data_IF_990950460846
#
_entry.id   IF_990950460846
#
_cell.length_a   1.000
_cell.length_b   1.000
_cell.length_c   1.000
_cell.angle_alpha   90.00
_cell.angle_beta   90.00
_cell.angle_gamma   90.00
#
_symmetry.space_group_name_H-M   'P 1'
#
loop_
_entity.id
_entity.type
_entity.pdbx_description
1 polymer ?
#
# COMPACT_ATOMS: atom_id res chain seq x y z
N UNK A 1 11.26 2.70 17.15
CA UNK A 1 10.44 1.79 17.32
C UNK A 1 10.84 0.80 16.06
N UNK A 2 11.11 -0.43 16.38
CA UNK A 2 11.29 -1.49 15.19
C UNK A 2 10.47 -1.83 14.66
N UNK A 3 9.95 -1.37 13.20
CA UNK A 3 8.84 -1.88 12.30
C UNK A 3 8.85 -3.69 12.49
N UNK A 4 7.56 -4.12 12.08
CA UNK A 4 7.22 -4.88 12.71
C UNK A 4 7.34 -5.97 11.18
N UNK A 5 8.18 -6.75 10.82
CA UNK A 5 7.90 -7.44 9.27
C UNK A 5 6.87 -8.35 9.27
N UNK A 6 6.37 -8.74 8.47
CA UNK A 6 5.40 -9.80 8.30
C UNK A 6 5.38 -9.68 6.54
N UNK A 7 4.21 -11.52 6.57
CA UNK A 7 4.45 -11.41 5.15
C UNK A 7 3.38 -11.11 4.65
N UNK A 8 3.45 -10.35 3.04
CA UNK A 8 1.93 -10.03 2.47
C UNK A 8 1.54 -11.04 1.35
N UNK A 9 0.66 -11.31 1.16
CA UNK A 9 0.34 -12.21 -0.42
C UNK A 9 -0.46 -11.21 -0.93
N UNK A 10 -0.51 -11.25 -1.99
CA UNK A 10 -1.39 -10.61 -2.83
C UNK A 10 -2.37 -11.56 -3.75
N UNK A 11 -3.48 -11.55 -4.25
CA UNK A 11 -4.00 -12.30 -5.01
C UNK A 11 -4.87 -11.68 -5.83
N UNK A 12 -5.42 -11.54 -7.16
CA UNK A 12 -6.70 -11.29 -7.91
C UNK A 12 -7.94 -12.28 -8.13
N UNK A 13 -8.90 -12.06 -7.45
CA UNK A 13 -10.05 -13.08 -7.53
C UNK A 13 -11.59 -12.31 -8.55
N UNK A 14 -12.45 -12.99 -8.83
CA UNK A 14 -13.81 -12.32 -9.37
C UNK A 14 -14.41 -11.66 -8.57
N UNK A 15 -14.88 -10.96 -8.85
CA UNK A 15 -15.90 -10.18 -8.25
C UNK A 15 -17.53 -11.02 -7.22
N UNK A 16 -17.53 -11.86 -7.73
CA UNK A 16 -18.42 -13.17 -7.12
C UNK A 16 -17.86 -13.76 -5.98
N UNK A 17 -16.82 -14.27 -6.10
CA UNK A 17 -16.02 -14.97 -5.09
C UNK A 17 -15.59 -14.11 -4.35
N UNK A 18 -15.28 -12.79 -4.06
CA UNK A 18 -14.99 -11.20 -3.39
C UNK A 18 -16.34 -11.50 -2.49
N UNK A 19 -17.64 -11.33 -3.06
CA UNK A 19 -18.85 -11.28 -2.45
C UNK A 19 -19.58 -12.58 -1.55
N UNK A 20 -18.76 -13.80 -2.18
CA UNK A 20 -19.01 -14.59 -0.90
C UNK A 20 -18.31 -15.01 0.39
N UNK A 21 -16.90 -14.39 -0.06
CA UNK A 21 -15.74 -14.05 0.80
C UNK A 21 -16.08 -13.69 2.06
N UNK A 22 -16.77 -12.14 1.46
CA UNK A 22 -17.01 -11.17 2.34
C UNK A 22 -18.39 -11.67 3.36
N UNK A 23 -19.56 -12.08 2.78
CA UNK A 23 -20.49 -12.79 3.46
C UNK A 23 -19.89 -13.56 4.29
N UNK A 24 -18.94 -14.54 4.67
CA UNK A 24 -18.41 -15.62 4.98
C UNK A 24 -18.05 -14.79 6.27
N UNK A 25 -16.71 -13.79 6.05
CA UNK A 25 -16.34 -13.29 7.13
C UNK A 25 -17.34 -11.94 8.06
N UNK A 26 -18.08 -11.80 7.71
CA UNK A 26 -19.62 -11.05 8.24
C UNK A 26 -20.12 -12.41 9.25
N UNK A 27 -19.72 -13.46 8.81
CA UNK A 27 -20.39 -14.42 9.80
C UNK A 27 -19.69 -15.15 10.73
N UNK A 28 -18.10 -14.52 10.68
CA UNK A 28 -17.13 -15.05 10.93
C UNK A 28 -17.18 -14.07 12.14
N UNK A 29 -17.18 -13.78 13.56
CA UNK A 29 -17.03 -13.45 14.81
C UNK A 29 -15.77 -13.01 14.91
N UNK A 30 -15.05 -13.70 14.78
CA UNK A 30 -12.81 -12.86 14.78
C UNK A 30 -13.00 -11.96 13.94
N UNK A 31 -13.77 -11.76 12.92
CA UNK A 31 -12.87 -10.38 12.02
C UNK A 31 -14.00 -9.31 12.20
N UNK A 32 -13.47 -8.08 12.07
CA UNK A 32 -13.82 -6.75 12.29
C UNK A 32 -13.73 -5.65 10.80
N UNK A 33 -15.07 -5.51 10.11
CA UNK A 33 -15.03 -5.05 8.65
C UNK A 33 -14.83 -3.57 9.25
N UNK A 34 -13.56 -2.80 8.68
CA UNK A 34 -13.34 -1.47 8.67
C UNK A 34 -14.39 -0.82 7.86
N UNK A 35 -14.84 0.10 7.53
CA UNK A 35 -15.36 1.16 6.28
C UNK A 35 -14.98 0.92 5.09
N UNK A 36 -15.57 1.14 4.12
CA UNK A 36 -14.91 1.07 2.93
C UNK A 36 -14.48 2.72 2.59
N UNK A 37 -13.15 2.84 2.51
CA UNK A 37 -12.56 3.83 2.35
C UNK A 37 -11.97 4.15 0.95
N UNK A 38 -11.86 5.11 0.29
CA UNK A 38 -11.49 5.65 -0.99
C UNK A 38 -9.95 5.98 -1.00
N UNK A 39 -9.20 5.29 -1.66
CA UNK A 39 -7.43 5.65 -1.44
C UNK A 39 -7.10 6.05 -2.29
N UNK A 40 -6.49 7.33 -2.50
CA UNK A 40 -5.22 7.66 -3.32
C UNK A 40 -4.03 7.55 -3.14
N UNK A 41 -2.80 6.86 -3.78
CA UNK A 41 -1.79 6.58 -3.31
C UNK A 41 -0.84 7.27 -5.16
N UNK A 42 0.11 8.56 -4.37
CA UNK A 42 1.26 8.96 -5.35
C UNK A 42 2.03 8.15 -5.07
N UNK A 43 2.77 7.25 -5.86
CA UNK A 43 4.13 6.79 -6.36
C UNK A 43 5.11 7.53 -6.33
N UNK A 44 6.31 7.13 -6.17
CA UNK A 44 7.67 7.69 -6.13
C UNK A 44 8.20 6.84 -6.80
N UNK A 45 8.65 6.94 -8.48
CA UNK A 45 10.13 6.03 -9.12
C UNK A 45 10.47 6.68 -9.65
N UNK A 46 11.73 5.93 -10.09
CA UNK A 46 12.90 6.67 -11.02
C UNK A 46 12.22 6.95 -12.39
N UNK A 47 12.65 7.77 -13.10
CA UNK A 47 11.97 8.21 -14.54
C UNK A 47 12.12 7.20 -15.45
N UNK A 48 12.65 6.44 -15.20
CA UNK A 48 12.88 5.48 -16.30
C UNK A 48 12.37 3.99 -16.44
N UNK A 49 11.50 4.02 -15.99
CA UNK A 49 11.05 2.25 -15.70
C UNK A 49 9.40 1.93 -15.47
N UNK A 50 8.60 3.20 -15.81
CA UNK A 50 6.93 3.48 -15.92
C UNK A 50 6.67 2.03 -16.36
N UNK A 51 6.86 0.84 -16.87
CA UNK A 51 6.76 -0.06 -17.23
C UNK A 51 6.97 -1.41 -16.46
N UNK A 52 8.17 -0.92 -15.85
CA UNK A 52 9.03 -2.51 -15.02
C UNK A 52 8.95 -2.55 -13.72
N UNK A 53 8.26 -1.19 -12.90
CA UNK A 53 8.23 -1.33 -11.45
C UNK A 53 6.52 -1.87 -11.70
N UNK A 54 5.79 -1.53 -12.12
CA UNK A 54 4.76 -2.43 -11.69
C UNK A 54 4.93 -4.08 -11.55
N UNK A 55 5.99 -4.85 -12.55
CA UNK A 55 5.95 -5.75 -12.60
C UNK A 55 7.26 -6.63 -12.11
N UNK A 56 8.15 -5.42 -11.73
CA UNK A 56 9.23 -6.12 -11.04
C UNK A 56 9.24 -6.53 -9.89
N UNK A 57 8.07 -7.83 -9.91
CA UNK A 57 7.27 -8.56 -9.06
C UNK A 57 8.78 -9.27 -8.10
N UNK A 58 10.40 -9.38 -8.74
CA UNK A 58 11.49 -10.09 -7.79
C UNK A 58 12.76 -9.60 -7.53
N UNK A 59 13.15 -8.25 -6.77
CA UNK A 59 13.88 -7.81 -6.34
C UNK A 59 13.83 -8.29 -4.56
N UNK A 60 14.32 -8.75 -4.21
CA UNK A 60 14.27 -9.31 -2.98
C UNK A 60 14.74 -8.29 -1.94
N UNK A 61 15.07 -7.59 -1.98
CA UNK A 61 15.05 -5.84 -1.41
C UNK A 61 14.82 -4.36 -1.95
N UNK A 62 13.56 -4.18 -2.25
CA UNK A 62 13.34 -3.20 -2.40
C UNK A 62 12.39 -1.69 -1.38
N UNK A 63 12.74 -0.97 -1.41
CA UNK A 63 12.13 0.49 -0.59
C UNK A 63 11.21 1.17 -1.89
N UNK A 64 10.16 1.28 -1.01
CA UNK A 64 8.93 1.73 -2.11
C UNK A 64 8.75 3.31 -1.60
N UNK A 65 8.15 4.63 -1.93
CA UNK A 65 7.68 5.46 -1.47
C UNK A 65 6.22 5.41 -2.00
N UNK A 66 5.23 6.35 -1.54
CA UNK A 66 4.26 6.65 -1.66
C UNK A 66 3.45 7.82 -0.69
N UNK A 67 2.93 9.10 -1.46
CA UNK A 67 1.96 10.04 -0.45
C UNK A 67 0.26 9.38 -0.92
N UNK A 68 -0.27 9.29 0.22
CA UNK A 68 -1.36 8.12 0.24
C UNK A 68 -2.23 9.44 1.28
N UNK A 69 -3.86 9.47 0.62
CA UNK A 69 -4.96 10.10 0.99
C UNK A 69 -5.73 9.22 1.14
N UNK A 70 -7.07 9.61 2.60
CA UNK A 70 -8.43 8.85 2.47
C UNK A 70 -9.33 9.72 2.46
N UNK A 71 -10.41 9.18 1.60
CA UNK A 71 -11.53 9.69 1.56
C UNK A 71 -11.61 11.12 1.08
N UNK A 72 -10.18 11.62 0.10
CA UNK A 72 -10.00 13.12 -0.13
C UNK A 72 -9.83 14.06 0.96
N UNK A 73 -9.44 13.38 1.90
CA UNK A 73 -9.04 14.45 2.99
C UNK A 73 -7.41 15.02 2.86
N UNK A 74 -7.04 15.93 2.36
CA UNK A 74 -6.18 16.67 2.33
C UNK A 74 -5.29 17.21 3.66
N UNK A 75 -6.26 17.08 5.00
CA UNK A 75 -5.30 17.56 6.10
C UNK A 75 -4.69 15.92 6.40
N UNK A 76 -5.09 15.10 6.23
CA UNK A 76 -4.65 13.52 6.54
C UNK A 76 -3.66 13.04 5.36
N UNK A 77 -2.84 13.63 5.00
CA UNK A 77 -1.53 12.64 3.90
C UNK A 77 -0.75 12.08 4.71
N UNK A 78 -0.83 10.89 4.41
CA UNK A 78 0.60 10.35 5.03
C UNK A 78 1.76 10.03 3.88
N UNK A 79 2.75 9.95 4.23
CA UNK A 79 4.16 9.42 3.70
C UNK A 79 4.15 7.94 4.16
N UNK A 80 4.59 7.41 2.84
CA UNK A 80 4.33 5.67 3.46
C UNK A 80 5.73 4.75 2.90
N UNK A 81 6.58 4.60 3.65
CA UNK A 81 7.70 4.04 3.09
C UNK A 81 7.25 2.04 2.95
N UNK A 82 7.34 1.71 2.41
CA UNK A 82 7.20 0.28 2.02
C UNK A 82 8.66 -0.27 2.01
N UNK A 83 8.68 -1.33 3.15
CA UNK A 83 10.47 -1.96 2.80
C UNK A 83 10.16 -3.38 2.91
N UNK A 84 10.98 -4.46 1.63
CA UNK A 84 10.84 -5.63 1.02
C UNK A 84 12.43 -6.28 1.55
N UNK A 85 12.50 -7.20 2.49
CA UNK A 85 13.70 -7.80 2.64
C UNK A 85 13.29 -9.24 2.61
N UNK A 86 13.94 -10.23 1.78
CA UNK A 86 13.89 -11.41 1.47
C UNK A 86 12.67 -11.95 1.44
N UNK A 87 11.49 -11.35 1.18
CA UNK A 87 10.25 -11.52 1.47
C UNK A 87 9.43 -10.97 2.32
N UNK A 88 10.04 -10.62 3.02
CA UNK A 88 9.03 -9.73 4.21
C UNK A 88 9.11 -8.85 3.99
N UNK A 89 8.16 -7.72 4.57
CA UNK A 89 7.20 -6.53 4.44
C UNK A 89 7.46 -5.76 5.85
N UNK A 90 7.77 -4.61 5.89
CA UNK A 90 8.22 -3.96 6.93
C UNK A 90 6.88 -2.34 6.11
N UNK A 91 6.50 -1.61 6.72
CA UNK A 91 5.60 -0.32 5.92
C UNK A 91 6.43 1.27 7.52
N UNK A 92 6.58 1.80 7.65
CA UNK A 92 7.32 3.19 7.99
C UNK A 92 5.89 4.00 7.65
N UNK A 93 5.44 4.96 8.37
CA UNK A 93 4.17 5.79 8.30
C UNK A 93 4.77 7.17 8.84
N UNK A 94 4.58 8.33 8.34
CA UNK A 94 4.70 9.99 8.99
C UNK A 94 3.59 10.82 8.48
N UNK A 95 2.91 11.54 9.41
CA UNK A 95 2.45 12.60 8.56
C UNK A 95 2.51 13.49 7.73
N UNK A 96 2.11 13.92 6.88
CA UNK A 96 2.73 14.81 5.78
C UNK A 96 1.45 15.89 5.44
N UNK A 97 1.52 17.26 5.65
CA UNK A 97 0.83 18.30 5.39
C UNK A 97 0.65 18.47 3.77
N UNK A 98 -0.45 18.91 3.68
CA UNK A 98 -0.70 19.26 2.22
C UNK A 98 0.55 20.63 1.73
N UNK A 99 0.79 21.35 2.39
CA UNK A 99 2.08 22.73 2.31
C UNK A 99 3.25 21.62 1.95
N UNK A 100 3.50 20.94 2.86
CA UNK A 100 4.97 19.84 2.51
C UNK A 100 4.70 19.18 1.53
N UNK A 101 3.54 18.61 1.26
CA UNK A 101 3.37 17.82 -0.15
C UNK A 101 3.78 18.49 -1.47
N UNK A 102 3.23 19.74 -1.17
CA UNK A 102 3.28 20.54 -2.38
C UNK A 102 4.71 21.27 -2.71
N UNK A 103 5.20 21.25 -1.22
CA UNK A 103 6.78 21.39 -1.38
C UNK A 103 7.59 20.27 -2.22
N UNK A 104 7.14 19.47 -2.05
CA UNK A 104 7.60 18.30 -2.24
C UNK A 104 7.94 18.39 -3.82
N UNK A 105 6.51 18.13 -4.63
CA UNK A 105 5.84 18.22 -5.98
C UNK A 105 6.60 19.86 -6.70
N UNK A 106 7.31 20.65 -5.74
CA UNK A 106 8.23 22.29 -6.36
C UNK A 106 9.61 21.52 -6.41
N UNK A 107 10.27 20.28 -5.91
CA UNK A 107 11.43 19.83 -5.68
C UNK A 107 12.15 20.78 -4.43
N UNK A 108 11.09 21.12 -3.62
CA UNK A 108 12.02 21.64 -2.40
C UNK A 108 11.89 20.23 -1.23
N UNK A 109 12.69 20.21 -1.17
CA UNK A 109 13.20 18.81 -0.06
C UNK A 109 14.62 18.94 1.05
N UNK A 110 14.65 20.37 1.28
CA UNK A 110 16.16 20.53 2.23
C UNK A 110 15.28 20.79 3.38
N UNK A 111 13.90 20.64 3.55
CA UNK A 111 13.40 20.50 4.72
C UNK A 111 13.27 19.14 5.22
N UNK A 112 13.35 18.09 4.72
CA UNK A 112 13.62 16.93 5.23
C UNK A 112 14.91 16.55 5.67
N UNK A 113 15.82 17.01 5.15
CA UNK A 113 17.27 16.86 5.90
C UNK A 113 16.98 16.72 6.87
N UNK A 114 16.93 17.60 7.71
CA UNK A 114 17.06 18.11 9.22
C UNK A 114 15.75 17.63 9.82
N UNK A 115 14.88 16.83 9.16
CA UNK A 115 13.26 16.41 9.99
C UNK A 115 13.96 15.57 11.34
N UNK A 116 12.68 15.17 12.14
CA UNK A 116 12.71 14.76 13.38
C UNK A 116 12.46 12.90 12.93
N UNK A 117 11.52 13.17 12.00
CA UNK A 117 11.37 11.65 11.39
C UNK A 117 12.21 10.95 10.81
N UNK A 118 12.71 10.26 11.06
CA UNK A 118 14.04 9.19 10.07
C UNK A 118 12.97 9.04 8.80
N UNK A 119 11.83 8.90 8.46
CA UNK A 119 11.02 8.49 7.37
C UNK A 119 11.27 9.66 6.07
N UNK A 120 11.20 10.92 6.76
CA UNK A 120 11.62 11.98 5.98
C UNK A 120 13.25 12.30 5.12
N UNK A 121 14.37 11.88 6.21
CA UNK A 121 15.61 11.89 5.50
C UNK A 121 15.70 10.85 5.00
N UNK A 122 15.07 9.97 5.30
CA UNK A 122 15.10 8.70 4.31
C UNK A 122 14.93 9.00 2.96
N UNK A 123 13.77 9.37 2.87
CA UNK A 123 12.95 10.28 1.50
C UNK A 123 13.51 11.14 0.91
N UNK A 124 14.07 12.37 1.54
CA UNK A 124 15.04 13.05 1.13
C UNK A 124 16.06 12.13 0.56
N UNK A 125 17.14 11.54 0.64
CA UNK A 125 18.14 10.41 0.64
C UNK A 125 17.74 9.90 -1.21
N UNK A 126 16.17 9.45 -1.23
CA UNK A 126 15.84 8.88 -2.53
C UNK A 126 15.48 9.98 -3.44
N UNK A 127 15.14 11.27 -2.92
CA UNK A 127 14.82 12.66 -3.97
C UNK A 127 16.15 12.76 -4.36
N UNK A 128 17.15 13.12 -3.41
CA UNK A 128 17.97 13.64 -3.75
C UNK A 128 19.45 12.82 -5.00
N UNK A 129 19.80 11.84 -3.92
CA UNK A 129 20.45 10.83 -4.32
C UNK A 129 19.88 9.76 -5.80
N UNK A 130 18.57 9.11 -5.32
CA UNK A 130 18.72 7.90 -6.38
C UNK A 130 17.39 8.60 -7.86
N UNK A 131 17.06 10.11 -7.06
CA UNK A 131 15.98 10.94 -8.53
C UNK A 131 14.59 10.28 -8.67
N UNK A 132 14.56 9.53 -7.19
CA UNK A 132 12.65 9.48 -6.91
C UNK A 132 12.38 10.73 -7.47
N UNK A 133 11.01 10.68 -8.45
CA UNK A 133 9.97 12.03 -9.01
C UNK A 133 8.24 10.97 -8.43
N UNK A 134 7.32 11.82 -8.23
CA UNK A 134 6.07 11.64 -8.14
C UNK A 134 5.93 11.07 -9.66
N UNK A 135 5.28 9.53 -10.07
CA UNK A 135 4.98 8.90 -11.29
C UNK A 135 3.93 8.56 -11.66
N UNK A 136 2.95 7.77 -10.38
CA UNK A 136 1.49 7.08 -10.98
C UNK A 136 0.93 7.62 -9.60
N UNK A 137 -0.33 8.39 -10.14
CA UNK A 137 -1.27 7.97 -9.01
C UNK A 137 -2.34 7.34 -9.15
N UNK A 138 -2.54 6.49 -8.40
CA UNK A 138 -3.25 5.07 -8.02
C UNK A 138 -4.74 5.02 -6.93
N UNK A 139 -5.85 5.52 -7.69
CA UNK A 139 -7.18 5.37 -6.82
C UNK A 139 -7.76 3.92 -6.58
N UNK A 140 -8.23 3.66 -5.68
CA UNK A 140 -8.92 2.19 -5.47
C UNK A 140 -9.76 2.07 -4.09
N UNK A 141 -10.87 1.71 -3.93
CA UNK A 141 -11.90 1.41 -2.96
C UNK A 141 -11.41 0.32 -2.01
N UNK A 142 -11.42 0.69 -1.01
CA UNK A 142 -10.55 -0.35 -0.01
C UNK A 142 -11.66 -1.21 1.26
N UNK A 143 -11.77 -2.39 1.45
CA UNK A 143 -12.43 -2.83 2.81
C UNK A 143 -11.30 -3.57 3.05
N UNK A 144 -11.37 -3.30 4.46
CA UNK A 144 -10.39 -4.37 5.33
C UNK A 144 -11.08 -5.05 6.55
N UNK A 145 -10.77 -6.09 6.86
CA UNK A 145 -11.02 -6.82 7.85
C UNK A 145 -9.67 -7.28 8.43
N UNK A 146 -10.01 -6.62 9.88
CA UNK A 146 -9.38 -7.08 11.24
C UNK A 146 -9.58 -8.45 11.90
N UNK A 147 -8.63 -9.18 12.42
CA UNK A 147 -9.02 -10.30 13.39
C UNK A 147 -8.75 -9.90 14.48
N UNK A 148 -9.91 -10.23 15.45
CA UNK A 148 -9.66 -9.54 16.89
C UNK A 148 -8.76 -9.25 17.83
N UNK A 149 -7.96 -10.32 17.82
CA UNK A 149 -6.55 -10.69 18.71
C UNK A 149 -5.52 -10.54 17.87
N UNK A 150 -5.30 -10.04 16.75
CA UNK A 150 -3.90 -10.30 16.39
C UNK A 150 -4.08 -8.89 15.07
N UNK A 151 -2.84 -8.57 14.60
CA UNK A 151 -2.38 -7.66 13.93
C UNK A 151 -2.51 -8.15 12.17
N UNK A 152 -3.13 -8.96 12.62
CA UNK A 152 -3.31 -9.66 10.60
C UNK A 152 -5.32 -9.34 10.19
N UNK A 153 -4.68 -8.87 9.05
CA UNK A 153 -5.73 -8.34 8.46
C UNK A 153 -5.94 -8.52 6.71
N UNK A 154 -7.01 -8.48 6.57
CA UNK A 154 -7.57 -9.13 5.14
C UNK A 154 -7.86 -7.66 4.44
N UNK A 155 -7.23 -7.67 3.15
CA UNK A 155 -7.78 -5.95 2.47
C UNK A 155 -8.30 -6.76 0.86
N UNK A 156 -9.30 -6.14 0.86
CA UNK A 156 -10.35 -6.02 -0.22
C UNK A 156 -9.92 -4.86 -1.47
N UNK A 157 -9.06 -3.98 -2.28
CA UNK A 157 -8.61 -3.24 -3.22
C UNK A 157 -9.96 -3.65 -4.55
N UNK A 158 -11.14 -2.86 -5.09
CA UNK A 158 -11.19 -2.69 -5.58
C UNK A 158 -11.46 -1.73 -6.58
N UNK A 159 -12.26 -1.73 -7.76
CA UNK A 159 -11.99 -0.63 -9.18
C UNK A 159 -10.80 0.40 -8.66
N UNK A 160 -9.75 -0.47 -9.09
CA UNK A 160 -8.02 0.09 -8.95
C UNK A 160 -8.30 0.93 -10.56
N UNK A 161 -8.01 2.12 -10.33
CA UNK A 161 -7.37 3.48 -11.74
C UNK A 161 -6.36 3.72 -11.32
N UNK A 162 -5.72 4.36 -12.58
CA UNK A 162 -4.31 4.70 -12.62
C UNK A 162 -4.06 5.63 -13.44
N UNK A 163 -3.34 6.82 -13.16
CA UNK A 163 -2.90 7.72 -14.33
C UNK A 163 -1.54 8.33 -14.02
N UNK A 164 -0.64 8.78 -14.80
CA UNK A 164 0.49 9.30 -15.24
C UNK A 164 0.44 11.18 -15.55
N UNK A 165 -0.32 11.13 -15.71
CA UNK A 165 -0.81 12.21 -16.30
C UNK A 165 -1.63 13.29 -14.65
N UNK A 166 -0.61 14.27 -14.52
CA UNK A 166 -0.81 14.86 -13.48
C UNK A 166 -0.48 16.09 -13.64
N UNK A 167 -1.00 16.80 -12.63
CA UNK A 167 -0.28 18.15 -11.97
C UNK A 167 -0.29 18.47 -10.69
N UNK A 168 0.52 19.49 -10.07
CA UNK A 168 0.48 20.12 -8.74
C UNK A 168 -0.96 19.99 -8.35
N UNK A 169 -1.76 20.73 -9.12
CA UNK A 169 -3.18 21.65 -8.75
C UNK A 169 -3.75 20.48 -9.29
N UNK A 170 -3.92 19.02 -9.35
CA UNK A 170 -5.00 17.97 -9.94
C UNK A 170 -4.58 16.62 -9.22
N UNK A 171 -3.22 16.58 -8.76
CA UNK A 171 -2.81 15.50 -7.62
C UNK A 171 -4.01 15.12 -7.09
N UNK A 172 -4.31 16.19 -6.03
CA UNK A 172 -5.39 15.68 -5.27
C UNK A 172 -6.07 15.81 -5.43
N UNK A 173 -7.13 16.55 -6.28
CA UNK A 173 -8.20 16.34 -6.80
C UNK A 173 -8.77 15.05 -7.38
N UNK A 174 -10.28 15.45 -6.89
CA UNK A 174 -10.91 13.64 -6.78
C UNK A 174 -11.34 13.89 -8.52
N UNK A 175 -11.58 15.23 -9.09
CA UNK A 175 -11.75 14.97 -10.60
C UNK A 175 -10.63 14.68 -11.44
N UNK A 176 -9.37 14.15 -10.78
CA UNK A 176 -8.42 13.74 -11.69
C UNK A 176 -9.08 12.73 -12.34
N UNK A 177 -8.56 12.64 -13.75
CA UNK A 177 -8.72 11.83 -15.04
C UNK A 177 -7.65 10.45 -14.77
N UNK A 178 -8.18 9.08 -14.94
CA UNK A 178 -7.91 8.34 -14.03
C UNK A 178 -8.70 6.83 -15.25
N UNK A 179 -7.88 5.90 -15.84
CA UNK A 179 -7.80 4.68 -16.55
C UNK A 179 -8.15 3.84 -15.55
N UNK A 180 -9.07 2.55 -15.87
CA UNK A 180 -9.42 1.55 -14.85
C UNK A 180 -8.16 0.41 -15.27
N UNK A 181 -7.46 -0.17 -14.50
CA UNK A 181 -6.32 -1.09 -14.94
C UNK A 181 -6.53 -2.29 -14.20
N UNK A 182 -7.67 -2.73 -13.43
CA UNK A 182 -7.97 -3.86 -13.04
C UNK A 182 -9.68 -4.28 -14.01
N UNK A 183 -10.10 -5.15 -14.70
CA UNK A 183 -11.07 -5.39 -15.29
C UNK A 183 -11.73 -5.50 -14.42
N UNK A 184 -13.24 -4.69 -14.36
CA UNK A 184 -14.44 -4.27 -13.59
C UNK A 184 -15.21 -5.56 -12.66
N UNK A 185 -14.69 -6.51 -12.98
CA UNK A 185 -15.38 -7.20 -12.16
C UNK A 185 -13.65 -8.26 -11.59
N UNK A 186 -12.89 -7.78 -11.38
CA UNK A 186 -12.05 -8.28 -10.84
C UNK A 186 -11.52 -7.48 -9.41
N UNK A 187 -10.96 -8.11 -8.21
CA UNK A 187 -10.97 -7.51 -7.36
C UNK A 187 -9.25 -7.97 -6.55
N UNK A 188 -8.44 -7.26 -5.83
CA UNK A 188 -7.12 -7.31 -5.61
C UNK A 188 -7.58 -7.90 -4.29
N UNK A 189 -7.12 -9.15 -3.40
CA UNK A 189 -7.11 -9.62 -2.43
C UNK A 189 -5.47 -9.60 -1.72
N UNK A 190 -5.20 -8.44 -0.92
CA UNK A 190 -4.14 -8.54 0.25
C UNK A 190 -4.65 -9.43 1.33
N UNK A 191 -3.65 -10.20 2.09
CA UNK A 191 -3.98 -10.80 3.38
C UNK A 191 -2.43 -10.57 3.91
N UNK A 192 -2.46 -9.97 5.20
CA UNK A 192 -1.22 -9.92 6.10
C UNK A 192 -0.89 -11.04 6.88
N UNK A 193 0.09 -11.78 6.87
CA UNK A 193 0.24 -13.24 7.61
C UNK A 193 1.42 -12.82 8.43
N UNK A 194 0.93 -12.71 9.64
CA UNK A 194 1.51 -13.04 11.26
C UNK A 194 1.80 -14.73 11.76
N UNK A 195 0.73 -15.37 11.06
CA UNK A 195 0.62 -16.84 11.70
C UNK A 195 -0.03 -17.55 10.69
N UNK A 196 -0.59 -18.64 10.92
CA UNK A 196 -1.36 -19.46 9.80
C UNK A 196 -2.72 -19.08 9.46
N UNK A 197 -2.80 -18.80 8.34
CA UNK A 197 -3.90 -18.85 7.48
C UNK A 197 -5.16 -19.72 7.59
N UNK A 198 -6.30 -19.01 8.16
CA UNK A 198 -7.45 -20.12 8.31
C UNK A 198 -7.39 -21.13 7.11
N UNK A 199 -7.83 -22.28 7.28
CA UNK A 199 -8.02 -23.27 5.97
C UNK A 199 -9.10 -22.37 5.18
N UNK A 200 -10.42 -21.99 5.84
CA UNK A 200 -11.22 -21.05 4.25
C UNK A 200 -10.80 -20.60 3.32
N UNK A 201 -9.98 -19.64 4.32
CA UNK A 201 -9.26 -18.51 3.52
C UNK A 201 -8.70 -19.09 2.12
N UNK A 202 -7.95 -19.40 2.13
CA UNK A 202 -6.77 -20.47 1.53
C UNK A 202 -7.63 -20.85 0.38
N UNK A 203 -8.58 -21.56 1.05
CA UNK A 203 -9.29 -22.37 -0.12
C UNK A 203 -10.22 -21.58 -1.29
N UNK A 204 -10.58 -20.18 -0.98
CA UNK A 204 -11.13 -19.35 -1.29
C UNK A 204 -10.48 -18.35 -2.15
N UNK A 205 -9.13 -17.97 -1.31
CA UNK A 205 -8.64 -16.95 -2.54
C UNK A 205 -7.54 -17.21 -3.34
N UNK A 206 -7.04 -18.72 -3.40
CA UNK A 206 -5.68 -19.19 -3.79
C UNK A 206 -4.64 -18.50 -2.98
N UNK A 207 -4.69 -18.05 -1.69
CA UNK A 207 -3.20 -17.89 -1.37
C UNK A 207 -2.93 -18.39 -0.62
N UNK A 208 -1.29 -18.56 -1.09
CA UNK A 208 -0.66 -19.78 -0.31
C UNK A 208 -0.08 -19.47 1.30
N UNK A 209 -1.00 -20.63 1.94
CA UNK A 209 0.03 -20.35 3.29
C UNK A 209 1.74 -20.59 3.12
N UNK A 210 2.73 -19.54 3.33
CA UNK A 210 3.72 -20.03 2.88
C UNK A 210 4.11 -20.16 5.06
N UNK A 211 4.55 -21.81 4.53
CA UNK A 211 5.47 -22.24 6.13
C UNK A 211 6.51 -20.92 6.70
N UNK A 212 5.83 -20.92 8.12
CA UNK A 212 6.42 -19.89 9.11
C UNK A 212 8.03 -20.46 8.90
N UNK A 213 8.58 -19.73 8.25
CA UNK A 213 10.10 -19.39 8.69
C UNK A 213 10.04 -19.25 10.34
N UNK A 214 10.45 -19.77 11.02
CA UNK A 214 10.69 -19.29 12.18
C UNK A 214 11.70 -18.37 12.35
N UNK A 215 11.36 -17.06 12.31
CA UNK A 215 11.92 -15.79 12.99
C UNK A 215 13.14 -16.74 14.17
N UNK A 216 14.71 -16.71 13.80
CA UNK A 216 15.83 -16.97 14.36
C UNK A 216 15.79 -16.34 15.78
N UNK A 217 15.07 -17.20 16.55
CA UNK A 217 15.03 -16.49 18.43
C UNK A 217 16.72 -15.92 18.52
N UNK A 218 16.63 -14.64 18.27
CA UNK A 218 18.20 -13.74 18.90
C UNK A 218 17.72 -14.25 20.59
N UNK A 219 19.26 -15.25 20.70
CA UNK A 219 19.31 -15.64 22.02
C UNK A 219 20.61 -14.53 22.28
#
# INVERSE_FOLDING_TARGET
MFDEMYYEENNIIPKEEYKHIIDTLHKEKKFRPARISVVRKVFFNREINYLTDAVSVNQENTDSYCVMMTDWDTDHLILEKKSKREGLISKSYTRLSEEEFERILDGDYEWMASARESIFRDFYLQLTINQLRPGVVVDYERQAFRMNSKKEYMIFDLSIRSTYLFTKDTVLSPLLGQTERLEQNRVVVTYKQMAELPGFIYRMTGIKQKHQCLLPEFA
#
